data_IF_663942605925
#
_entry.id   IF_663942605925
#
_cell.length_a   1.000
_cell.length_b   1.000
_cell.length_c   1.000
_cell.angle_alpha   90.00
_cell.angle_beta   90.00
_cell.angle_gamma   90.00
#
_symmetry.space_group_name_H-M   'P 1'
#
loop_
_entity.id
_entity.type
_entity.pdbx_description
1 polymer ?
#
# COMPACT_ATOMS: atom_id res chain seq x y z
N UNK A 1 11.91 -19.46 -1.55
CA UNK A 1 10.80 -19.80 -0.48
C UNK A 1 9.51 -18.31 -0.82
N UNK A 2 8.55 -19.04 -1.59
CA UNK A 2 7.54 -17.68 -1.65
C UNK A 2 7.12 -16.85 -0.57
N UNK A 3 8.00 -15.81 -0.17
CA UNK A 3 6.87 -14.94 0.45
C UNK A 3 5.98 -13.70 -0.75
N UNK A 4 5.09 -13.57 -0.17
CA UNK A 4 4.01 -12.73 -0.85
C UNK A 4 3.96 -11.86 -0.48
N UNK A 5 4.51 -10.79 -1.02
CA UNK A 5 4.70 -9.48 -1.08
C UNK A 5 3.51 -8.64 -1.60
N UNK A 6 3.20 -7.72 -0.50
CA UNK A 6 2.69 -6.17 -1.57
C UNK A 6 3.51 -5.53 -2.16
N UNK A 7 2.75 -5.28 -3.23
CA UNK A 7 4.21 -3.87 -4.05
C UNK A 7 3.21 -2.91 -3.94
N UNK A 8 3.64 -1.51 -3.52
CA UNK A 8 2.40 -0.18 -3.87
C UNK A 8 4.03 0.67 -4.79
N UNK A 9 3.41 1.20 -6.00
CA UNK A 9 3.70 1.45 -6.75
C UNK A 9 3.30 2.74 -7.18
N UNK A 10 4.05 4.46 -7.41
CA UNK A 10 3.65 5.30 -7.49
C UNK A 10 3.08 5.34 -9.17
N UNK A 11 2.39 6.06 -10.11
CA UNK A 11 2.03 5.64 -11.03
C UNK A 11 2.03 6.78 -12.06
N UNK A 12 1.99 8.03 -11.23
CA UNK A 12 2.11 9.55 -11.47
C UNK A 12 2.91 10.24 -10.89
N UNK A 13 3.70 11.85 -11.49
CA UNK A 13 4.69 12.42 -10.84
C UNK A 13 6.23 12.15 -11.95
N UNK A 14 7.39 12.69 -11.49
CA UNK A 14 8.17 12.90 -12.53
C UNK A 14 9.14 11.63 -11.56
N UNK A 15 9.23 10.36 -12.73
CA UNK A 15 10.08 9.79 -12.77
C UNK A 15 11.20 9.28 -12.00
N UNK A 16 11.80 9.03 -10.86
CA UNK A 16 12.52 9.14 -10.04
C UNK A 16 13.24 7.33 -9.89
N UNK A 17 13.75 7.39 -11.04
CA UNK A 17 14.49 5.72 -10.68
C UNK A 17 15.07 5.41 -9.63
N UNK A 18 14.45 3.84 -9.30
CA UNK A 18 14.66 3.33 -7.99
C UNK A 18 13.69 4.01 -6.61
N UNK A 19 13.02 4.80 -6.85
CA UNK A 19 12.11 5.30 -5.22
C UNK A 19 10.58 5.05 -5.20
N UNK A 20 10.28 4.38 -6.35
CA UNK A 20 8.83 4.98 -6.85
C UNK A 20 8.06 3.67 -6.34
N UNK A 21 8.71 3.04 -5.76
CA UNK A 21 7.68 1.57 -5.37
C UNK A 21 8.40 1.61 -3.61
N UNK A 22 7.51 0.15 -2.85
CA UNK A 22 7.59 -0.08 -2.06
C UNK A 22 6.96 -1.74 -2.01
N UNK A 23 8.18 -2.35 -1.35
CA UNK A 23 7.64 -3.89 -1.28
C UNK A 23 7.83 -4.07 0.39
N UNK A 24 6.30 -4.66 0.52
CA UNK A 24 5.81 -5.21 2.16
C UNK A 24 5.64 -6.66 2.67
N UNK A 25 6.24 -7.48 3.03
CA UNK A 25 5.49 -8.71 3.24
C UNK A 25 3.82 -8.20 3.50
N UNK A 26 3.20 -9.31 3.20
CA UNK A 26 2.17 -9.76 3.24
C UNK A 26 1.59 -9.82 4.42
N UNK A 27 2.58 -10.81 5.20
CA UNK A 27 2.05 -10.61 6.81
C UNK A 27 1.57 -9.54 7.47
N UNK A 28 2.57 -8.65 6.94
CA UNK A 28 2.38 -7.61 7.56
C UNK A 28 1.41 -5.85 7.25
N UNK A 29 0.57 -6.65 6.42
CA UNK A 29 -0.66 -5.62 5.51
C UNK A 29 -2.02 -6.77 6.07
N UNK A 30 -2.92 -5.66 6.52
CA UNK A 30 -4.13 -5.72 6.28
C UNK A 30 -5.03 -4.79 5.84
N UNK A 31 -6.17 -5.49 5.31
CA UNK A 31 -6.97 -4.85 4.68
C UNK A 31 -8.43 -5.09 5.49
N UNK A 32 -8.65 -3.62 5.97
CA UNK A 32 -9.59 -3.33 7.10
C UNK A 32 -11.13 -3.04 6.33
N UNK A 33 -10.75 -2.39 5.06
CA UNK A 33 -12.61 -1.36 4.88
C UNK A 33 -12.25 -1.67 3.43
N UNK A 34 -12.97 -2.01 2.41
CA UNK A 34 -13.13 -2.10 0.68
C UNK A 34 -15.08 -1.13 0.13
N UNK A 35 -15.51 -0.72 1.35
CA UNK A 35 -17.20 -0.61 1.04
C UNK A 35 -17.02 0.92 1.17
N UNK A 36 -17.61 1.16 -0.16
CA UNK A 36 -17.91 2.57 -1.12
C UNK A 36 -16.72 3.14 -1.96
N UNK A 37 -15.75 2.44 -2.32
CA UNK A 37 -14.83 2.62 -2.66
C UNK A 37 -13.61 3.28 -2.60
N UNK A 38 -13.42 2.77 -0.81
CA UNK A 38 -12.43 3.85 0.00
C UNK A 38 -11.86 2.13 0.20
N UNK A 39 -10.45 2.12 0.15
CA UNK A 39 -9.49 1.00 0.87
C UNK A 39 -8.52 1.45 1.91
N UNK A 40 -8.84 0.79 3.20
CA UNK A 40 -7.93 1.28 4.43
C UNK A 40 -7.11 0.56 4.31
N UNK A 41 -5.98 0.34 4.25
CA UNK A 41 -4.50 -0.61 4.67
C UNK A 41 -3.91 -0.12 6.10
N UNK A 42 -3.70 -1.41 6.45
CA UNK A 42 -3.44 -0.86 8.01
C UNK A 42 -2.14 -1.85 8.08
N UNK A 43 -1.15 -1.17 8.03
CA UNK A 43 0.74 -2.02 8.16
C UNK A 43 0.86 -1.68 9.39
N UNK A 44 1.49 -3.09 9.85
CA UNK A 44 1.96 -3.59 11.27
C UNK A 44 3.40 -4.14 11.13
N UNK A 45 4.21 -4.01 11.69
CA UNK A 45 5.67 -5.20 11.48
C UNK A 45 6.61 -4.20 12.70
N UNK A 46 8.06 -4.18 12.74
CA UNK A 46 8.95 -4.05 13.38
C UNK A 46 9.39 -2.77 12.75
N UNK A 47 9.90 -1.70 13.49
CA UNK A 47 10.20 -0.57 13.26
C UNK A 47 10.74 -0.36 11.66
N UNK A 48 12.26 -0.97 11.78
CA UNK A 48 13.36 -1.50 10.54
C UNK A 48 12.38 -1.14 9.55
N UNK A 49 11.86 -2.33 9.32
CA UNK A 49 10.70 -2.93 8.31
C UNK A 49 9.63 -1.32 7.47
N UNK A 50 9.12 -0.59 8.76
CA UNK A 50 8.36 0.54 8.56
C UNK A 50 8.34 1.66 8.09
N UNK A 51 9.65 1.97 8.56
CA UNK A 51 10.65 3.02 8.01
C UNK A 51 10.72 3.49 6.68
N UNK A 52 11.06 2.63 5.75
CA UNK A 52 10.67 2.81 4.54
C UNK A 52 9.20 2.81 3.99
N UNK A 53 8.57 1.92 4.20
CA UNK A 53 7.02 1.91 3.67
C UNK A 53 6.25 3.11 4.12
N UNK A 54 6.80 3.65 5.56
CA UNK A 54 6.02 4.74 6.10
C UNK A 54 6.85 6.26 5.27
N UNK A 55 8.21 6.54 5.02
CA UNK A 55 8.46 7.37 4.39
C UNK A 55 8.22 7.47 2.71
N UNK A 56 7.99 6.22 2.31
CA UNK A 56 7.13 5.96 0.97
C UNK A 56 6.03 6.94 0.34
N UNK A 57 5.12 6.38 1.64
CA UNK A 57 3.75 7.07 1.24
C UNK A 57 3.74 8.25 2.22
N UNK A 58 4.61 8.64 2.78
CA UNK A 58 4.94 10.20 3.44
C UNK A 58 5.33 10.98 2.92
N UNK A 59 5.80 10.71 1.49
CA UNK A 59 6.18 11.67 0.02
C UNK A 59 5.13 11.69 -0.89
N UNK A 60 4.19 10.70 -0.84
CA UNK A 60 2.92 10.82 -1.59
C UNK A 60 1.99 11.83 -1.79
N UNK A 61 1.71 12.36 -2.41
CA UNK A 61 0.76 13.65 -2.42
C UNK A 61 -1.02 13.43 -2.13
N UNK A 62 -1.68 13.93 -1.95
CA UNK A 62 -3.24 13.66 -1.79
C UNK A 62 -3.18 13.40 -3.55
N UNK A 63 -4.28 12.50 -3.83
CA UNK A 63 -4.98 12.56 -5.28
C UNK A 63 -3.87 12.16 -5.96
N UNK A 64 -2.62 11.25 -5.47
CA UNK A 64 -1.55 11.20 -6.88
C UNK A 64 -2.11 9.64 -6.94
N UNK A 65 -2.26 8.79 -8.02
CA UNK A 65 -2.04 7.87 -8.33
C UNK A 65 -0.96 6.69 -8.01
N UNK A 66 -1.83 5.38 -7.38
CA UNK A 66 -0.88 4.28 -6.35
C UNK A 66 -1.36 3.05 -7.09
N UNK A 67 -0.50 2.56 -8.08
CA UNK A 67 -0.61 0.60 -8.32
C UNK A 67 -0.42 -0.10 -7.04
N UNK A 68 -1.45 -0.53 -6.33
CA UNK A 68 -1.24 -1.86 -5.78
C UNK A 68 -0.81 -3.54 -6.80
N UNK A 69 0.00 -4.01 -6.47
CA UNK A 69 0.29 -5.76 -6.75
C UNK A 69 0.09 -6.22 -5.56
N UNK A 70 -0.77 -7.40 -5.29
CA UNK A 70 -0.25 -8.46 -4.02
C UNK A 70 0.39 -9.73 -4.64
N UNK A 71 0.90 -10.31 -3.95
CA UNK A 71 1.84 -11.95 -4.63
C UNK A 71 2.57 -11.77 -5.76
N UNK A 72 2.55 -10.69 -6.39
CA UNK A 72 3.34 -10.82 -7.75
C UNK A 72 1.87 -11.15 -8.86
N UNK A 73 0.48 -11.26 -8.11
CA UNK A 73 -0.71 -11.50 -9.51
C UNK A 73 -0.70 -11.17 -11.02
N UNK A 74 0.04 -9.89 -10.77
CA UNK A 74 -0.12 -9.40 -11.76
C UNK A 74 -1.08 -8.22 -12.20
N UNK A 75 -2.39 -8.72 -11.04
CA UNK A 75 -3.21 -7.65 -10.79
C UNK A 75 -2.54 -6.00 -10.47
N UNK A 76 -2.77 -5.42 -11.32
CA UNK A 76 -2.58 -4.13 -10.44
C UNK A 76 -3.51 -3.26 -10.43
N UNK A 77 -3.93 -2.80 -8.89
CA UNK A 77 -5.07 -2.16 -9.15
C UNK A 77 -4.98 -0.67 -8.89
N UNK A 78 -5.48 0.10 -9.51
CA UNK A 78 -4.89 1.45 -9.94
C UNK A 78 -6.11 2.49 -9.27
N UNK A 79 -5.48 3.14 -7.44
CA UNK A 79 -5.76 3.61 -6.58
C UNK A 79 -5.34 4.84 -6.75
N UNK A 80 -6.47 6.20 -6.05
CA UNK A 80 -6.06 7.03 -5.24
C UNK A 80 -5.30 7.51 -4.02
N UNK A 81 -4.59 7.69 -3.72
CA UNK A 81 -3.76 7.79 -2.46
C UNK A 81 -4.43 9.29 -2.05
N UNK A 82 -4.83 9.03 -0.66
CA UNK A 82 -5.94 10.03 0.28
C UNK A 82 -5.33 10.61 1.66
N UNK A 83 -4.16 9.76 1.77
CA UNK A 83 -3.47 9.83 3.17
C UNK A 83 -2.89 8.58 3.72
N UNK A 84 -1.69 8.89 5.08
CA UNK A 84 -1.25 8.41 5.58
C UNK A 84 -1.22 8.93 6.92
N UNK A 85 -1.22 8.01 7.87
CA UNK A 85 -1.79 8.42 9.53
C UNK A 85 -0.29 8.56 9.77
N UNK A 86 0.12 8.97 10.96
CA UNK A 86 1.28 9.19 11.62
C UNK A 86 1.83 7.26 11.98
N UNK A 87 2.77 7.15 12.43
CA UNK A 87 3.74 5.96 12.53
C UNK A 87 3.56 6.25 14.31
N UNK A 88 2.78 5.01 14.58
CA UNK A 88 2.38 4.85 16.18
C UNK A 88 2.78 3.50 16.62
N UNK A 89 3.09 3.46 18.11
CA UNK A 89 3.15 2.25 18.65
C UNK A 89 2.02 1.43 18.67
N UNK A 90 2.57 -0.04 18.45
CA UNK A 90 1.34 -1.00 18.62
C UNK A 90 0.99 -1.53 19.88
N UNK A 91 -0.18 -1.35 20.62
CA UNK A 91 -0.72 -1.18 22.11
C UNK A 91 0.00 -2.54 22.43
N UNK A 92 0.15 -3.92 21.46
CA UNK A 92 0.93 -4.91 21.79
C UNK A 92 2.20 -4.95 21.97
N UNK A 93 2.80 -4.47 21.98
CA UNK A 93 4.26 -3.97 22.42
C UNK A 93 4.97 -4.35 21.69
N UNK A 94 4.98 -4.75 20.58
CA UNK A 94 6.27 -5.50 19.63
C UNK A 94 6.17 -4.94 18.04
N UNK A 95 5.72 -3.89 17.76
CA UNK A 95 6.31 -3.31 16.49
C UNK A 95 5.96 -1.82 16.38
N UNK A 96 5.51 -0.92 15.62
CA UNK A 96 4.82 0.15 15.01
C UNK A 96 3.86 -0.35 14.22
N UNK A 97 2.81 0.71 14.31
CA UNK A 97 1.86 0.42 12.84
C UNK A 97 1.65 2.41 12.33
N UNK A 98 0.87 1.93 11.12
CA UNK A 98 0.20 3.27 10.51
C UNK A 98 -1.11 2.82 9.61
N UNK A 99 -1.44 3.58 9.17
CA UNK A 99 -2.64 3.29 8.05
C UNK A 99 -2.48 4.23 6.65
N UNK A 100 -2.82 3.83 5.84
CA UNK A 100 -2.66 3.93 4.23
C UNK A 100 -4.44 4.02 3.92
N UNK A 101 -4.61 4.92 3.77
CA UNK A 101 -6.17 5.25 2.75
C UNK A 101 -5.80 5.18 1.24
N UNK A 102 -6.38 4.79 0.73
CA UNK A 102 -6.48 4.73 -0.83
C UNK A 102 -8.00 4.64 -1.05
N UNK A 103 -8.23 5.11 -2.52
CA UNK A 103 -9.89 5.38 -2.92
C UNK A 103 -9.46 4.73 -4.30
N UNK A 104 -10.31 3.77 -4.49
CA UNK A 104 -10.42 3.08 -6.38
C UNK A 104 -10.20 3.78 -6.91
N UNK A 105 -9.51 3.99 -8.01
CA UNK A 105 -9.92 4.38 -9.04
C UNK A 105 -10.40 4.03 -10.28
N UNK A 106 -9.89 3.15 -10.55
CA UNK A 106 -10.46 1.54 -11.46
C UNK A 106 -10.91 0.27 -10.57
N UNK A 107 -11.99 -0.14 -11.07
CA UNK A 107 -12.47 -1.15 -10.12
C UNK A 107 -11.56 -2.29 -10.60
N UNK A 108 -11.14 -3.14 -9.86
CA UNK A 108 -10.11 -4.43 -10.68
C UNK A 108 -10.53 -5.00 -11.69
N UNK A 109 -9.31 -5.36 -12.34
CA UNK A 109 -10.13 -5.98 -14.14
C UNK A 109 -10.83 -7.06 -13.57
N UNK A 110 -11.85 -6.57 -14.39
CA UNK A 110 -12.83 -7.56 -14.29
C UNK A 110 -12.26 -8.72 -15.43
N UNK A 111 -11.65 -9.96 -15.08
CA UNK A 111 -11.37 -10.81 -15.65
C UNK A 111 -12.44 -11.31 -16.72
N UNK A 112 -12.83 -11.07 -17.98
CA UNK A 112 -13.31 -11.86 -18.87
C UNK A 112 -13.30 -13.00 -18.78
N UNK A 113 -13.75 -13.37 -17.75
CA UNK A 113 -14.22 -15.05 -18.10
C UNK A 113 -15.46 -15.17 -19.10
N UNK A 114 -14.73 -15.65 -20.07
CA UNK A 114 -15.43 -15.69 -21.43
C UNK A 114 -16.46 -16.50 -21.45
#
# INVERSE_FOLDING_TARGET
>A
MSESDVVFKKLGGEKRFGKDKVEIKEDYVRFLNKTGGVVQIKIKAPREELIDAYEFFSKINDMESLGMDIANSGDRWNHYFRGVTDLSEDESGSGYKFQVTLQIRDAAPQSHVR
#
